data_IF_644555562514
#
_entry.id   IF_644555562514
#
_cell.length_a   1.000
_cell.length_b   1.000
_cell.length_c   1.000
_cell.angle_alpha   90.00
_cell.angle_beta   90.00
_cell.angle_gamma   90.00
#
_symmetry.space_group_name_H-M   'P 1'
#
loop_
_entity.id
_entity.type
_entity.pdbx_description
1 polymer ?
#
# COMPACT_ATOMS: atom_id res chain seq x y z
N UNK A 1 -41.09 33.93 -3.84
CA UNK A 1 -40.87 33.85 -2.71
C UNK A 1 -40.35 32.21 -3.57
N UNK A 2 -40.77 31.77 -4.23
CA UNK A 2 -40.60 30.64 -4.24
C UNK A 2 -39.30 29.82 -5.45
N UNK A 3 -38.99 30.63 -5.90
CA UNK A 3 -37.23 30.67 -6.77
C UNK A 3 -36.35 30.90 -5.96
N UNK A 4 -36.34 31.41 -5.05
CA UNK A 4 -34.76 31.85 -4.27
C UNK A 4 -34.75 30.59 -3.46
N UNK A 5 -35.17 29.91 -3.03
CA UNK A 5 -35.15 28.59 -2.51
C UNK A 5 -34.14 27.41 -3.19
N UNK A 6 -34.56 27.68 -4.84
CA UNK A 6 -34.15 26.30 -5.63
C UNK A 6 -32.40 27.04 -5.80
N UNK A 7 -32.00 28.31 -5.86
CA UNK A 7 -30.81 28.65 -6.38
C UNK A 7 -30.35 28.73 -4.71
N UNK A 8 -30.55 28.49 -3.67
CA UNK A 8 -29.84 28.13 -2.97
C UNK A 8 -29.45 26.53 -2.93
N UNK A 9 -30.20 25.69 -3.02
CA UNK A 9 -29.99 24.32 -3.13
C UNK A 9 -29.05 23.82 -3.88
N UNK A 10 -28.88 24.69 -5.25
CA UNK A 10 -27.77 24.48 -6.60
C UNK A 10 -26.69 24.70 -5.98
N UNK A 11 -25.80 25.58 -5.16
CA UNK A 11 -24.48 25.69 -4.70
C UNK A 11 -24.30 25.27 -3.36
N UNK A 12 -24.95 24.22 -2.57
CA UNK A 12 -24.42 23.23 -1.81
C UNK A 12 -24.43 21.98 -1.92
N UNK A 13 -24.33 21.49 -3.68
CA UNK A 13 -23.60 19.92 -4.52
C UNK A 13 -22.20 20.34 -5.09
N UNK A 14 -21.45 21.60 -4.49
CA UNK A 14 -20.12 21.66 -4.27
C UNK A 14 -19.67 21.17 -3.19
N UNK A 15 -19.63 19.50 -2.78
CA UNK A 15 -18.68 19.56 -2.08
C UNK A 15 -16.99 19.98 -2.36
N UNK A 16 -16.61 21.01 -1.27
CA UNK A 16 -14.89 21.28 -1.91
C UNK A 16 -14.15 20.06 -1.39
N UNK A 17 -13.70 19.27 -2.42
CA UNK A 17 -12.45 18.45 -2.16
C UNK A 17 -11.44 19.22 -2.20
N UNK A 18 -10.93 18.78 -0.80
CA UNK A 18 -9.80 19.59 -0.08
C UNK A 18 -8.75 19.18 -0.77
N UNK A 19 -8.02 19.90 -1.25
CA UNK A 19 -6.89 19.87 -2.23
C UNK A 19 -5.70 19.17 -1.71
N UNK A 20 -5.38 17.60 -2.09
CA UNK A 20 -4.94 16.58 -1.16
C UNK A 20 -3.79 16.86 -1.97
N UNK A 21 -2.61 17.38 -1.45
CA UNK A 21 -1.49 17.62 -1.62
C UNK A 21 -0.17 16.23 -1.42
N UNK A 22 0.28 15.71 -2.70
CA UNK A 22 1.36 15.21 -2.38
C UNK A 22 2.59 15.20 -2.56
N UNK A 23 4.00 15.19 -1.21
CA UNK A 23 4.76 15.52 -1.92
C UNK A 23 5.93 14.53 -1.77
N UNK A 24 6.41 14.08 -3.27
CA UNK A 24 7.11 13.25 -2.90
C UNK A 24 8.86 13.37 -3.28
N UNK A 25 9.41 13.29 -2.40
CA UNK A 25 11.03 13.30 -2.38
C UNK A 25 11.73 12.35 -3.10
N UNK A 26 12.29 12.30 -4.29
CA UNK A 26 13.39 11.32 -4.71
C UNK A 26 14.45 11.22 -4.22
N UNK A 27 14.84 11.50 -3.35
CA UNK A 27 15.92 11.38 -2.15
C UNK A 27 17.09 12.15 -3.33
N UNK A 28 16.92 12.99 -3.88
CA UNK A 28 18.11 13.56 -4.72
C UNK A 28 17.87 15.00 -4.19
N UNK A 29 16.64 15.14 -3.28
CA UNK A 29 16.36 16.38 -3.10
C UNK A 29 15.06 17.22 -4.09
N UNK A 30 14.88 16.52 -5.24
CA UNK A 30 14.03 17.32 -5.95
C UNK A 30 12.55 16.66 -5.22
N UNK A 31 11.72 17.59 -5.05
CA UNK A 31 10.15 17.27 -4.66
C UNK A 31 9.14 17.73 -5.53
N UNK A 32 8.74 16.52 -5.84
CA UNK A 32 7.61 16.70 -6.96
C UNK A 32 6.16 16.59 -5.76
N UNK A 33 5.47 18.02 -6.49
CA UNK A 33 4.14 17.78 -6.27
C UNK A 33 3.11 16.72 -7.02
N UNK A 34 2.10 15.67 -6.41
CA UNK A 34 1.59 14.67 -7.78
C UNK A 34 0.33 15.27 -7.16
N UNK A 35 -0.25 15.46 -8.74
CA UNK A 35 -1.72 16.19 -8.55
C UNK A 35 -2.61 14.60 -7.83
N UNK A 36 -3.34 14.66 -7.11
CA UNK A 36 -4.25 13.23 -6.36
C UNK A 36 -5.06 13.15 -7.19
N UNK A 37 -5.34 11.95 -7.85
CA UNK A 37 -6.70 11.78 -8.50
C UNK A 37 -7.71 11.02 -7.30
N UNK A 38 -8.55 11.46 -7.01
CA UNK A 38 -9.53 10.50 -5.95
C UNK A 38 -9.93 9.43 -6.92
N UNK A 39 -9.78 8.14 -6.48
CA UNK A 39 -9.97 6.96 -6.70
C UNK A 39 -10.84 5.77 -5.11
N UNK A 40 -11.77 5.59 -5.64
CA UNK A 40 -12.56 4.60 -4.70
C UNK A 40 -11.91 3.60 -3.86
N UNK A 41 -12.27 3.48 -2.63
CA UNK A 41 -11.51 2.36 -1.37
C UNK A 41 -11.46 0.91 -2.19
N UNK A 42 -10.42 0.34 -1.98
CA UNK A 42 -9.99 -1.18 -1.98
C UNK A 42 -10.92 -1.57 -1.15
N UNK A 43 -12.56 -2.18 -1.65
CA UNK A 43 -13.37 -3.08 -0.86
C UNK A 43 -12.42 -4.40 -0.86
N UNK A 44 -12.57 -5.05 0.35
CA UNK A 44 -12.29 -6.59 0.81
C UNK A 44 -13.42 -7.14 0.75
N UNK A 45 -13.87 -8.16 0.03
CA UNK A 45 -15.07 -9.25 0.61
C UNK A 45 -14.76 -9.30 1.68
N UNK A 46 -15.92 -10.22 2.19
CA UNK A 46 -15.78 -11.30 4.05
C UNK A 46 -14.74 -12.68 3.45
N UNK A 47 -15.39 -12.97 2.33
CA UNK A 47 -14.79 -14.38 1.51
C UNK A 47 -13.60 -14.15 1.12
N UNK A 48 -13.32 -12.87 0.15
CA UNK A 48 -11.77 -12.73 0.16
C UNK A 48 -11.01 -12.35 1.50
N UNK A 49 -11.60 -11.81 2.42
CA UNK A 49 -11.07 -11.86 3.80
C UNK A 49 -10.60 -13.26 4.38
N UNK A 50 -11.28 -14.11 4.13
CA UNK A 50 -11.60 -15.31 4.70
C UNK A 50 -10.39 -16.32 4.12
N UNK A 51 -10.43 -16.36 2.13
CA UNK A 51 -9.67 -16.53 1.93
C UNK A 51 -7.82 -16.19 2.19
N UNK A 52 -7.82 -15.22 2.44
CA UNK A 52 -6.10 -14.58 2.02
C UNK A 52 -5.74 -15.33 3.70
N UNK A 53 -6.89 -14.95 4.76
CA UNK A 53 -6.17 -14.77 6.08
C UNK A 53 -6.08 -16.49 6.01
N UNK A 54 -6.77 -17.25 5.38
CA UNK A 54 -6.65 -18.73 5.74
C UNK A 54 -5.17 -19.10 5.14
N UNK A 55 -4.74 -18.30 3.60
CA UNK A 55 -3.13 -18.37 3.37
C UNK A 55 -2.64 -17.89 3.82
N UNK A 56 -2.52 -17.12 4.82
CA UNK A 56 -1.09 -15.99 5.52
C UNK A 56 -0.85 -17.04 6.81
N UNK A 57 -2.41 -17.63 7.38
CA UNK A 57 -1.91 -18.43 8.54
C UNK A 57 -1.25 -20.05 8.26
N UNK A 58 -1.07 -20.45 7.15
CA UNK A 58 -0.65 -21.30 6.81
C UNK A 58 0.73 -21.03 6.60
N UNK A 59 1.00 -20.46 5.80
CA UNK A 59 2.42 -19.85 5.53
C UNK A 59 3.37 -19.39 6.94
N UNK A 60 2.29 -18.78 7.63
CA UNK A 60 2.63 -18.50 8.82
C UNK A 60 3.67 -19.49 9.69
N UNK A 61 2.59 -20.74 9.89
CA UNK A 61 3.14 -22.10 10.65
C UNK A 61 4.29 -22.89 9.95
N UNK A 62 3.86 -22.81 8.21
CA UNK A 62 5.24 -23.33 7.90
C UNK A 62 6.66 -22.44 8.04
N UNK A 63 6.59 -21.07 8.34
CA UNK A 63 7.63 -20.41 8.41
C UNK A 63 8.52 -20.93 9.98
N UNK A 64 7.34 -20.67 10.59
CA UNK A 64 7.92 -21.20 12.15
C UNK A 64 8.01 -22.72 12.40
N UNK A 65 7.79 -23.60 11.73
CA UNK A 65 8.36 -25.27 11.40
C UNK A 65 9.50 -24.97 10.77
N UNK A 66 9.97 -24.54 9.69
CA UNK A 66 11.34 -24.42 8.69
C UNK A 66 12.30 -23.48 9.94
N UNK A 67 11.76 -22.90 11.07
CA UNK A 67 12.96 -22.16 11.70
C UNK A 67 13.58 -23.15 12.50
N UNK A 68 12.52 -23.70 13.28
CA UNK A 68 12.24 -24.96 14.41
C UNK A 68 13.71 -25.88 13.83
N UNK A 69 12.90 -26.34 12.40
CA UNK A 69 14.16 -27.62 11.73
C UNK A 69 15.32 -26.86 11.93
N UNK A 70 15.95 -25.72 10.68
CA UNK A 70 16.77 -25.10 10.99
C UNK A 70 17.57 -24.75 11.89
N UNK A 71 16.73 -24.52 13.25
CA UNK A 71 17.66 -23.76 14.56
C UNK A 71 17.64 -25.43 15.38
N UNK A 72 17.34 -26.82 14.97
CA UNK A 72 17.34 -28.18 15.59
C UNK A 72 18.53 -28.55 14.06
N UNK A 73 18.77 -27.84 13.15
CA UNK A 73 20.41 -28.50 11.89
C UNK A 73 21.27 -27.94 12.61
N UNK A 74 21.11 -26.41 12.81
CA UNK A 74 22.05 -25.41 13.30
C UNK A 74 22.40 -26.27 15.03
N UNK A 75 22.10 -27.01 15.63
CA UNK A 75 22.21 -27.12 17.15
C UNK A 75 22.52 -28.73 16.98
N UNK A 76 22.87 -29.43 15.74
CA UNK A 76 23.15 -30.78 14.86
C UNK A 76 25.04 -30.59 15.22
N UNK A 77 25.02 -29.80 15.30
CA UNK A 77 26.83 -29.85 14.92
C UNK A 77 27.70 -29.55 16.56
N UNK A 78 27.05 -29.66 17.50
CA UNK A 78 27.22 -29.32 18.76
C UNK A 78 26.63 -30.44 19.70
N UNK A 79 27.23 -31.67 19.31
CA UNK A 79 26.71 -32.79 20.19
C UNK A 79 27.57 -32.86 21.09
N UNK A 80 27.07 -32.92 22.52
CA UNK A 80 26.83 -33.83 23.63
C UNK A 80 27.52 -32.78 25.24
N UNK A 81 26.38 -33.30 26.28
CA UNK A 81 26.45 -32.08 27.55
C UNK A 81 27.10 -31.35 27.86
N UNK A 82 25.80 -30.33 28.18
CA UNK A 82 26.02 -29.72 29.37
C UNK A 82 24.20 -29.48 29.60
N UNK A 83 23.58 -29.79 31.27
CA UNK A 83 22.66 -28.82 31.54
C UNK A 83 22.00 -27.71 31.43
N UNK A 84 21.16 -27.90 31.27
CA UNK A 84 20.13 -26.42 31.55
C UNK A 84 20.84 -25.13 31.81
N UNK A 85 20.53 -24.09 31.42
CA UNK A 85 20.44 -22.60 31.59
C UNK A 85 20.45 -21.60 30.43
N UNK A 86 19.28 -20.82 30.42
CA UNK A 86 19.51 -19.34 29.97
C UNK A 86 19.29 -19.32 28.42
N UNK A 87 17.55 -19.71 27.59
CA UNK A 87 17.37 -18.49 26.76
C UNK A 87 17.47 -17.04 27.05
N UNK A 88 18.43 -16.73 26.20
CA UNK A 88 18.70 -15.27 25.53
C UNK A 88 19.45 -14.81 24.31
N UNK A 89 19.00 -14.19 23.45
CA UNK A 89 19.19 -13.36 22.10
C UNK A 89 18.57 -13.45 21.47
N UNK A 90 17.22 -12.63 21.53
CA UNK A 90 16.51 -12.20 20.43
C UNK A 90 16.00 -10.96 21.56
N UNK A 91 16.31 -9.45 20.83
CA UNK A 91 15.61 -8.28 21.49
C UNK A 91 14.23 -8.20 22.18
N UNK A 92 14.86 -8.20 23.75
CA UNK A 92 13.82 -7.77 24.74
C UNK A 92 12.66 -7.20 24.69
N UNK A 93 11.79 -7.73 24.40
CA UNK A 93 10.19 -7.33 24.75
C UNK A 93 9.91 -7.92 26.17
N UNK A 94 9.22 -6.81 26.80
CA UNK A 94 9.57 -7.11 28.28
C UNK A 94 8.63 -7.79 28.70
N UNK A 95 9.14 -9.10 29.67
CA UNK A 95 8.58 -10.06 30.48
C UNK A 95 7.22 -9.53 30.81
N UNK A 96 6.00 -10.02 30.11
CA UNK A 96 4.59 -9.44 31.07
C UNK A 96 4.00 -10.73 30.18
N UNK A 97 2.67 -11.49 30.54
CA UNK A 97 2.29 -12.63 30.16
C UNK A 97 0.95 -11.57 29.44
N UNK A 98 0.91 -12.73 28.25
CA UNK A 98 0.03 -12.28 26.98
C UNK A 98 -1.02 -11.97 27.38
N UNK A 99 -1.93 -10.62 26.65
CA UNK A 99 -3.05 -10.50 26.92
C UNK A 99 -4.09 -11.61 27.42
N UNK A 100 -4.20 -12.70 26.50
CA UNK A 100 -5.44 -13.27 25.80
C UNK A 100 -4.99 -14.64 27.20
N UNK A 101 -3.69 -14.61 28.21
CA UNK A 101 -3.56 -15.42 29.44
C UNK A 101 -4.21 -14.46 29.98
N UNK A 102 -4.50 -13.58 29.67
CA UNK A 102 -4.82 -12.24 30.94
C UNK A 102 -6.69 -12.18 30.56
N UNK A 103 -6.84 -12.54 29.55
CA UNK A 103 -8.56 -12.28 29.35
C UNK A 103 -9.13 -13.71 29.75
N UNK A 104 -8.20 -14.77 29.42
CA UNK A 104 -8.58 -16.27 29.62
C UNK A 104 -8.52 -16.52 31.19
N UNK A 105 -7.79 -15.79 31.94
CA UNK A 105 -7.71 -15.90 33.54
C UNK A 105 -8.77 -15.11 33.80
N UNK A 106 -9.29 -13.60 33.37
CA UNK A 106 -10.00 -12.96 34.01
C UNK A 106 -11.96 -13.19 33.66
N UNK A 107 -11.80 -13.93 32.74
CA UNK A 107 -13.61 -14.15 32.30
C UNK A 107 -13.45 -15.58 31.62
N UNK A 108 -13.17 -16.54 32.17
CA UNK A 108 -13.59 -18.51 31.67
C UNK A 108 -14.91 -17.99 31.13
N UNK A 109 -15.47 -17.88 31.93
CA UNK A 109 -17.16 -17.87 31.63
C UNK A 109 -17.59 -16.73 31.62
N UNK A 110 -18.43 -15.86 30.60
CA UNK A 110 -19.15 -14.54 30.25
C UNK A 110 -19.65 -14.20 31.21
N UNK A 111 -20.10 -14.94 32.43
CA UNK A 111 -20.85 -14.40 33.55
C UNK A 111 -20.83 -13.61 34.93
N UNK A 112 -19.23 -14.29 35.03
CA UNK A 112 -18.78 -13.99 36.18
C UNK A 112 -17.12 -12.68 36.28
N UNK A 113 -17.35 -11.85 34.92
CA UNK A 113 -16.74 -10.70 34.52
C UNK A 113 -17.40 -9.96 35.84
N UNK A 114 -18.42 -9.94 36.92
CA UNK A 114 -18.69 -9.00 37.28
C UNK A 114 -18.89 -8.43 38.43
N UNK A 115 -17.61 -9.36 39.07
CA UNK A 115 -16.50 -9.35 40.28
C UNK A 115 -15.53 -8.52 40.39
N UNK A 116 -15.68 -8.35 39.26
CA UNK A 116 -14.50 -6.98 39.03
C UNK A 116 -14.95 -5.35 39.06
N UNK A 117 -16.50 -5.41 39.19
CA UNK A 117 -16.96 -4.13 39.58
C UNK A 117 -16.93 -3.35 40.87
N UNK A 118 -16.58 -4.10 41.40
CA UNK A 118 -15.93 -3.82 43.06
C UNK A 118 -14.35 -2.89 43.31
N UNK A 119 -14.74 -1.24 43.43
CA UNK A 119 -14.20 -0.59 44.00
C UNK A 119 -12.31 -0.65 43.50
N UNK A 120 -11.71 -0.91 42.71
CA UNK A 120 -10.35 -0.63 42.52
C UNK A 120 -9.83 -0.50 41.36
N UNK A 121 -9.80 0.17 40.42
CA UNK A 121 -9.56 0.74 39.40
C UNK A 121 -8.61 -0.33 38.50
N UNK A 122 -8.39 -0.33 37.06
CA UNK A 122 -7.70 -1.14 36.36
C UNK A 122 -6.27 -0.82 36.95
N UNK A 123 -5.95 -2.09 37.07
CA UNK A 123 -4.07 -1.82 37.55
C UNK A 123 -2.90 -2.48 36.28
N UNK A 124 -3.62 -2.36 35.24
CA UNK A 124 -2.89 -2.53 34.00
C UNK A 124 -2.35 -0.87 33.84
N UNK A 125 -0.98 -1.19 32.66
CA UNK A 125 -0.13 0.11 32.40
C UNK A 125 -1.44 0.76 31.04
N UNK A 126 -0.91 1.60 30.74
CA UNK A 126 -1.78 2.36 29.35
C UNK A 126 -1.45 1.31 28.09
N UNK A 127 -0.43 1.26 28.09
CA UNK A 127 -0.17 0.06 26.59
C UNK A 127 -1.09 -1.11 26.81
N UNK A 128 -1.22 -1.98 28.20
CA UNK A 128 -2.08 -3.02 27.91
C UNK A 128 -3.55 -2.86 27.81
N UNK A 129 -3.71 -1.62 28.63
CA UNK A 129 -5.01 -1.18 28.54
C UNK A 129 -5.86 -0.35 26.98
N UNK A 130 -5.02 -0.39 26.27
CA UNK A 130 -5.14 0.32 24.88
C UNK A 130 -5.07 -0.80 24.25
N UNK A 131 -4.41 -1.95 23.96
CA UNK A 131 -4.26 -2.93 23.53
C UNK A 131 -5.34 -4.14 23.73
N UNK A 132 -5.92 -3.63 24.86
CA UNK A 132 -7.31 -4.20 25.48
C UNK A 132 -8.76 -3.58 24.51
N UNK A 133 -8.65 -2.57 24.61
CA UNK A 133 -9.72 -1.62 23.96
C UNK A 133 -9.48 -1.94 22.41
N UNK A 134 -8.13 -1.95 21.68
CA UNK A 134 -7.84 -2.62 20.19
C UNK A 134 -8.55 -3.71 19.98
N UNK A 135 -8.39 -5.06 20.96
CA UNK A 135 -8.70 -5.85 20.92
C UNK A 135 -10.26 -5.87 20.29
N UNK A 136 -11.00 -5.45 21.56
CA UNK A 136 -12.57 -5.04 21.37
C UNK A 136 -13.05 -4.14 19.59
N UNK A 137 -11.77 -3.36 19.49
CA UNK A 137 -12.37 -3.15 18.02
C UNK A 137 -12.31 -3.67 17.08
N UNK A 138 -11.84 -4.74 17.12
CA UNK A 138 -10.87 -5.89 16.36
C UNK A 138 -11.95 -7.35 16.04
N UNK A 139 -12.60 -7.38 17.30
CA UNK A 139 -13.92 -8.40 17.36
C UNK A 139 -14.77 -9.01 16.15
N UNK A 140 -15.29 -7.91 15.82
CA UNK A 140 -16.01 -7.96 14.23
C UNK A 140 -15.43 -8.82 13.56
N UNK A 141 -14.03 -9.11 13.04
CA UNK A 141 -12.91 -9.64 12.00
C UNK A 141 -13.34 -11.15 12.43
N UNK A 142 -13.22 -11.24 13.76
CA UNK A 142 -12.70 -12.64 14.41
C UNK A 142 -13.76 -13.84 14.59
N UNK A 143 -15.10 -12.86 14.52
CA UNK A 143 -15.96 -14.09 14.65
C UNK A 143 -16.56 -14.76 13.44
N UNK A 144 -15.49 -14.22 12.26
CA UNK A 144 -15.45 -15.15 11.09
C UNK A 144 -14.39 -16.15 10.81
N UNK A 145 -13.66 -15.77 11.50
CA UNK A 145 -11.81 -16.27 11.13
C UNK A 145 -11.86 -17.65 12.39
N UNK A 146 -12.79 -17.54 13.69
CA UNK A 146 -12.79 -18.90 15.04
C UNK A 146 -12.50 -19.99 14.26
N UNK A 147 -13.96 -20.25 13.10
CA UNK A 147 -13.97 -21.25 12.90
C UNK A 147 -12.86 -22.00 11.47
N UNK A 148 -11.83 -21.30 10.80
CA UNK A 148 -10.99 -21.88 10.36
C UNK A 148 -9.53 -21.62 11.03
N UNK A 149 -9.34 -20.41 11.90
CA UNK A 149 -7.81 -20.45 12.64
C UNK A 149 -7.84 -21.50 13.77
N UNK A 150 -9.01 -21.90 14.41
CA UNK A 150 -9.21 -23.19 15.60
C UNK A 150 -8.68 -24.59 14.97
N UNK A 151 -8.48 -24.52 13.16
CA UNK A 151 -7.91 -26.15 13.01
C UNK A 151 -6.89 -25.92 12.78
N UNK A 152 -5.83 -24.83 12.95
CA UNK A 152 -4.32 -24.11 12.55
C UNK A 152 -3.91 -23.98 13.77
N UNK A 153 -4.11 -23.19 14.32
CA UNK A 153 -3.20 -22.26 15.44
C UNK A 153 -4.19 -22.15 16.96
N UNK A 154 -4.03 -21.75 17.62
CA UNK A 154 -4.93 -21.33 18.64
C UNK A 154 -5.09 -19.69 18.37
N UNK A 155 -6.89 -20.12 18.07
CA UNK A 155 -7.46 -18.76 17.62
C UNK A 155 -7.30 -17.94 18.78
N UNK A 156 -7.21 -17.92 20.39
CA UNK A 156 -6.76 -16.68 21.13
C UNK A 156 -5.37 -16.23 20.82
N UNK A 157 -4.63 -16.78 20.50
CA UNK A 157 -2.82 -16.67 20.51
C UNK A 157 -2.71 -15.77 19.12
N UNK A 158 -3.07 -15.92 18.16
CA UNK A 158 -3.41 -15.48 16.68
C UNK A 158 -3.97 -13.71 16.75
N UNK A 159 -5.36 -13.77 17.24
CA UNK A 159 -5.77 -12.79 17.34
C UNK A 159 -4.87 -11.86 18.67
N UNK A 160 -4.35 -11.92 19.31
CA UNK A 160 -2.67 -11.51 20.34
C UNK A 160 -2.06 -10.94 19.63
N UNK A 161 -1.68 -11.74 19.00
CA UNK A 161 -0.31 -11.52 17.93
C UNK A 161 -0.60 -10.23 16.98
N UNK A 162 -1.93 -10.52 16.56
CA UNK A 162 -2.24 -9.56 15.37
C UNK A 162 -2.73 -8.21 16.13
N UNK A 163 -3.45 -8.20 17.26
CA UNK A 163 -3.74 -7.03 18.02
C UNK A 163 -2.67 -6.35 18.24
N UNK A 164 -1.44 -7.12 18.80
CA UNK A 164 -0.57 -6.43 19.47
C UNK A 164 0.75 -5.71 17.97
N UNK A 165 0.83 -6.60 16.98
CA UNK A 165 0.86 -5.81 15.84
C UNK A 165 0.12 -5.10 15.10
N UNK A 166 -0.87 -4.95 15.45
CA UNK A 166 -1.70 -3.42 15.12
C UNK A 166 -1.40 -2.18 15.77
N UNK A 167 -1.39 -2.85 17.46
CA UNK A 167 -0.80 -1.56 17.77
C UNK A 167 0.75 -1.06 17.73
N UNK A 168 1.54 -1.62 17.17
CA UNK A 168 2.60 -1.67 16.70
C UNK A 168 2.65 -0.42 16.22
N UNK A 169 1.72 -1.00 14.82
CA UNK A 169 1.90 -0.52 13.67
C UNK A 169 0.97 1.32 13.93
N UNK A 170 -0.24 1.23 14.56
CA UNK A 170 -0.42 2.05 14.80
C UNK A 170 -0.05 3.14 15.61
N UNK A 171 0.94 2.74 16.96
CA UNK A 171 1.93 3.85 17.61
C UNK A 171 2.73 4.15 16.26
N UNK A 172 3.57 3.34 15.70
CA UNK A 172 4.63 4.08 14.64
C UNK A 172 4.08 5.07 13.67
N UNK A 173 2.81 4.97 13.23
CA UNK A 173 2.06 5.75 12.10
C UNK A 173 1.80 6.89 13.48
N UNK A 174 1.31 7.03 14.19
CA UNK A 174 0.96 8.71 15.20
C UNK A 174 2.05 9.50 15.96
N UNK A 175 3.21 8.64 15.58
CA UNK A 175 4.52 9.48 16.18
C UNK A 175 4.50 10.80 15.00
N UNK A 176 5.00 12.00 15.68
CA UNK A 176 4.97 13.26 14.79
C UNK A 176 6.43 13.40 13.79
N UNK A 177 7.16 12.25 14.32
CA UNK A 177 7.97 11.92 12.75
C UNK A 177 7.77 10.62 12.17
N UNK A 178 8.34 11.44 10.74
CA UNK A 178 8.33 10.29 9.52
C UNK A 178 8.29 8.80 10.21
N UNK A 179 7.47 7.66 9.61
CA UNK A 179 7.54 6.78 10.22
C UNK A 179 9.16 6.29 8.85
N UNK A 180 10.06 6.29 9.37
CA UNK A 180 11.38 5.48 8.80
C UNK A 180 11.80 4.00 8.97
N UNK A 181 10.91 3.58 9.84
CA UNK A 181 11.34 1.93 9.75
C UNK A 181 10.54 1.13 9.00
N UNK A 182 11.42 0.56 7.63
CA UNK A 182 11.17 -0.30 6.71
C UNK A 182 9.70 -0.66 6.54
N UNK A 183 9.42 -1.82 7.28
CA UNK A 183 8.46 -2.35 8.31
C UNK A 183 7.07 -1.56 8.09
N UNK A 184 7.26 -0.62 8.86
CA UNK A 184 6.31 0.18 9.41
C UNK A 184 6.01 1.22 8.00
N UNK A 185 6.76 1.65 7.06
CA UNK A 185 6.15 2.17 6.23
C UNK A 185 5.95 1.75 5.17
N UNK A 186 6.34 0.04 5.08
CA UNK A 186 6.04 -0.60 3.91
C UNK A 186 4.19 -1.27 4.25
N UNK A 187 3.89 -1.10 5.56
CA UNK A 187 2.36 -1.00 5.99
C UNK A 187 1.58 -0.46 5.81
N UNK A 188 2.30 1.16 6.40
CA UNK A 188 1.69 2.32 5.75
C UNK A 188 0.92 2.91 4.50
N UNK A 189 2.14 2.82 4.14
CA UNK A 189 2.29 2.51 2.44
C UNK A 189 0.75 1.35 1.93
N UNK A 190 0.48 0.08 2.66
CA UNK A 190 -0.51 -0.45 2.34
C UNK A 190 -1.94 0.02 2.61
N UNK A 191 -1.64 0.49 3.66
CA UNK A 191 -3.18 0.97 4.75
C UNK A 191 -3.41 2.22 3.47
N UNK A 192 -2.78 3.32 2.94
CA UNK A 192 -2.80 4.23 1.94
C UNK A 192 -3.41 3.88 0.95
N UNK A 193 -2.51 2.90 0.47
CA UNK A 193 -3.03 2.33 -1.06
C UNK A 193 -4.53 1.23 -1.32
N UNK A 194 -4.39 0.83 0.37
CA UNK A 194 -6.01 0.16 -0.13
C UNK A 194 -6.72 1.07 0.43
N UNK A 195 -6.86 1.62 1.47
CA UNK A 195 -7.80 2.50 1.95
C UNK A 195 -8.03 4.31 1.60
N UNK A 196 -6.64 4.81 1.38
CA UNK A 196 -6.39 6.27 1.11
C UNK A 196 -5.78 7.36 1.81
N UNK A 197 -5.65 8.64 1.58
CA UNK A 197 -4.29 9.24 2.40
C UNK A 197 -5.93 9.59 3.89
N UNK A 198 -7.02 10.28 3.45
CA UNK A 198 -7.57 10.48 4.17
C UNK A 198 -8.43 9.34 5.41
N UNK A 199 -8.51 8.27 4.76
CA UNK A 199 -9.35 7.40 6.05
C UNK A 199 -8.52 6.83 6.82
N UNK A 200 -6.28 6.57 6.38
CA UNK A 200 -5.43 6.22 7.04
C UNK A 200 -5.52 7.44 8.21
N UNK A 201 -5.33 8.74 7.73
CA UNK A 201 -5.17 9.62 8.50
C UNK A 201 -6.29 10.30 9.66
N UNK A 202 -7.50 9.61 9.06
CA UNK A 202 -8.60 9.51 10.60
C UNK A 202 -8.40 8.18 11.49
N UNK A 203 -8.15 7.10 10.73
CA UNK A 203 -7.37 5.84 11.42
C UNK A 203 -6.42 6.41 12.98
N UNK A 204 -5.16 7.21 11.99
CA UNK A 204 -4.21 7.46 12.98
C UNK A 204 -5.06 8.59 14.12
N UNK A 205 -6.02 9.77 14.04
CA UNK A 205 -6.48 10.23 14.62
C UNK A 205 -7.35 9.25 15.67
N UNK A 206 -8.13 8.62 15.14
CA UNK A 206 -9.07 7.67 16.07
C UNK A 206 -8.18 6.75 17.13
N UNK A 207 -7.19 6.26 16.57
CA UNK A 207 -5.76 5.18 17.77
C UNK A 207 -5.51 6.67 18.36
N UNK A 208 -5.34 7.88 18.37
CA UNK A 208 -4.39 8.77 19.21
C UNK A 208 -5.82 9.16 20.45
N UNK A 209 -7.17 9.10 20.17
CA UNK A 209 -7.92 9.18 21.06
C UNK A 209 -8.12 8.06 21.62
N UNK A 210 -8.48 6.97 21.13
CA UNK A 210 -8.10 5.56 22.01
C UNK A 210 -7.02 5.11 23.04
N UNK A 211 -6.06 5.74 22.22
CA UNK A 211 -4.70 5.52 23.29
C UNK A 211 -5.04 6.25 24.81
N UNK A 212 -5.32 7.92 24.08
CA UNK A 212 -6.10 8.82 25.49
C UNK A 212 -6.87 8.23 26.30
N UNK A 213 -7.74 7.55 25.75
CA UNK A 213 -9.35 7.26 26.75
C UNK A 213 -8.66 5.89 27.23
N UNK A 214 -7.98 5.23 26.62
CA UNK A 214 -7.83 3.95 27.47
C UNK A 214 -7.11 4.01 28.81
N UNK A 215 -6.27 5.25 28.96
CA UNK A 215 -5.57 5.86 30.07
C UNK A 215 -6.31 6.46 31.13
N UNK A 216 -7.72 6.82 30.75
CA UNK A 216 -8.66 7.08 31.30
C UNK A 216 -9.87 6.18 32.25
N UNK A 217 -9.64 5.41 31.12
CA UNK A 217 -10.43 4.26 31.66
C UNK A 217 -10.42 3.15 32.76
N UNK A 218 -11.59 3.00 33.82
CA UNK A 218 -11.05 2.59 35.19
C UNK A 218 -11.80 1.42 34.88
N UNK A 219 -12.44 1.07 34.32
CA UNK A 219 -13.36 -0.09 34.09
C UNK A 219 -13.24 -0.86 33.02
N UNK A 220 -13.53 -2.34 32.45
CA UNK A 220 -13.49 -3.53 31.19
C UNK A 220 -14.63 -3.01 30.80
N UNK A 221 -16.07 -2.02 31.06
CA UNK A 221 -17.05 -1.46 30.10
C UNK A 221 -16.77 -0.28 29.33
N UNK A 222 -15.60 0.28 30.28
CA UNK A 222 -15.57 1.37 29.50
C UNK A 222 -14.23 1.29 28.46
N UNK A 223 -13.32 0.43 28.86
CA UNK A 223 -12.92 -0.13 27.45
C UNK A 223 -13.01 -0.92 26.24
N UNK A 224 -14.16 -1.51 26.45
CA UNK A 224 -15.12 -2.17 25.74
C UNK A 224 -15.65 -0.69 24.83
N UNK A 225 -16.63 0.24 25.08
CA UNK A 225 -16.75 1.37 24.62
C UNK A 225 -15.36 1.68 23.76
N UNK A 226 -14.72 2.06 24.99
CA UNK A 226 -13.75 3.13 23.61
C UNK A 226 -13.04 2.64 22.36
N UNK A 227 -12.98 0.64 22.34
CA UNK A 227 -12.41 -0.11 21.51
C UNK A 227 -13.68 0.03 20.64
N UNK A 228 -14.87 0.16 20.91
CA UNK A 228 -15.94 -0.04 19.70
C UNK A 228 -16.14 1.13 19.30
N UNK A 229 -15.99 2.35 19.64
CA UNK A 229 -15.82 3.49 19.16
C UNK A 229 -14.49 3.62 17.84
N UNK A 230 -13.84 3.17 17.99
CA UNK A 230 -12.53 3.21 17.90
C UNK A 230 -13.14 2.16 16.51
N UNK A 231 -13.26 1.04 17.04
CA UNK A 231 -13.69 0.20 15.54
C UNK A 231 -14.42 0.40 14.55
N UNK A 232 -15.49 1.67 14.98
CA UNK A 232 -16.31 2.76 14.06
C UNK A 232 -15.45 3.00 13.18
N UNK A 233 -14.45 3.58 13.47
CA UNK A 233 -13.17 4.31 12.70
C UNK A 233 -12.65 3.66 11.90
N UNK A 234 -12.48 2.55 11.98
CA UNK A 234 -11.70 1.27 11.60
C UNK A 234 -12.67 1.18 10.14
N UNK A 235 -14.06 0.67 10.56
CA UNK A 235 -15.04 0.47 9.55
C UNK A 235 -14.76 -1.23 9.52
N UNK A 236 -15.95 -1.71 8.60
CA UNK A 236 -15.90 -3.33 8.51
C UNK A 236 -14.34 -3.23 7.50
N UNK A 237 -14.58 -2.77 6.50
CA UNK A 237 -13.15 -3.17 5.58
C UNK A 237 -11.86 -2.24 5.78
N UNK A 238 -12.11 -1.56 6.83
CA UNK A 238 -10.11 -0.99 7.18
C UNK A 238 -9.97 -1.76 8.12
N UNK A 239 -10.85 -2.79 9.01
CA UNK A 239 -10.49 -3.48 9.92
C UNK A 239 -10.18 -4.52 9.14
N UNK A 240 -10.22 -5.21 8.29
CA UNK A 240 -10.25 -6.58 7.34
C UNK A 240 -8.82 -6.12 6.63
N UNK A 241 -8.81 -5.22 6.14
CA UNK A 241 -7.31 -4.60 5.39
C UNK A 241 -6.16 -4.39 6.44
N UNK A 242 -6.77 -4.06 7.87
CA UNK A 242 -5.90 -4.03 8.65
C UNK A 242 -5.09 -5.42 8.91
N UNK A 243 -5.97 -6.31 9.28
CA UNK A 243 -5.82 -7.35 9.86
C UNK A 243 -4.74 -8.18 8.63
N UNK A 244 -5.10 -8.26 7.58
CA UNK A 244 -4.54 -9.01 6.26
C UNK A 244 -2.91 -7.97 6.37
N UNK A 245 -2.86 -6.81 6.29
CA UNK A 245 -1.71 -5.88 6.18
C UNK A 245 -0.63 -6.40 7.33
N UNK A 246 -1.19 -6.15 8.22
CA UNK A 246 -0.18 -7.42 9.81
C UNK A 246 0.17 -8.43 9.55
N UNK A 247 -0.78 -9.40 8.94
CA UNK A 247 -0.47 -10.23 9.28
C UNK A 247 0.33 -11.08 7.94
N UNK A 248 0.09 -10.46 6.58
CA UNK A 248 1.55 -10.18 5.86
C UNK A 248 2.84 -10.01 5.91
N UNK A 249 2.74 -9.38 7.06
CA UNK A 249 4.01 -8.93 7.81
C UNK A 249 4.70 -9.61 9.05
N UNK A 250 3.89 -10.80 9.37
CA UNK A 250 4.13 -11.63 10.35
C UNK A 250 5.01 -12.47 10.87
N UNK A 251 6.24 -12.10 9.50
CA UNK A 251 7.69 -12.84 9.18
C UNK A 251 8.89 -11.58 8.63
N UNK A 252 8.46 -10.53 8.97
CA UNK A 252 9.20 -9.24 8.57
C UNK A 252 8.96 -8.94 7.40
N UNK A 253 10.28 -8.14 6.89
CA UNK A 253 10.52 -7.49 5.68
C UNK A 253 9.87 -8.39 4.41
N UNK A 254 10.85 -9.41 4.45
CA UNK A 254 10.74 -10.36 3.49
C UNK A 254 9.40 -11.68 3.47
N UNK A 255 8.84 -11.47 4.70
CA UNK A 255 7.08 -11.97 4.46
C UNK A 255 6.50 -11.12 4.29
N UNK A 256 6.86 -9.71 4.05
CA UNK A 256 5.34 -8.40 3.67
C UNK A 256 5.93 -8.46 2.15
N UNK A 257 6.88 -8.80 1.92
CA UNK A 257 7.06 -8.58 0.12
C UNK A 257 6.82 -9.43 -0.84
N UNK A 258 6.86 -10.45 0.05
CA UNK A 258 6.07 -11.71 -0.77
C UNK A 258 4.88 -12.19 -0.56
N UNK A 259 4.25 -12.01 -0.03
CA UNK A 259 2.85 -11.68 0.71
C UNK A 259 2.15 -10.86 0.39
N UNK A 260 1.81 -9.77 0.78
CA UNK A 260 1.58 -8.53 0.45
C UNK A 260 0.85 -8.28 -1.13
N UNK A 261 1.85 -8.61 -2.47
CA UNK A 261 1.20 -8.96 -3.26
C UNK A 261 0.10 -9.96 -3.77
N UNK A 262 0.01 -10.60 -2.80
CA UNK A 262 -1.02 -12.21 -2.94
C UNK A 262 -1.88 -11.27 -1.78
N UNK A 263 -2.38 -10.45 -1.56
CA UNK A 263 -3.66 -10.06 -0.98
C UNK A 263 -4.13 -9.52 -1.77
N UNK A 264 -5.94 -10.04 -1.50
CA UNK A 264 -7.02 -9.37 -1.87
C UNK A 264 -6.93 -7.67 -2.61
N UNK A 265 -7.32 -7.68 -4.01
CA UNK A 265 -7.16 -6.08 -4.43
C UNK A 265 -5.65 -5.63 -4.32
N UNK A 266 -4.71 -6.09 -4.17
CA UNK A 266 -3.64 -5.42 -4.28
C UNK A 266 -3.56 -4.77 -5.99
N UNK A 267 -3.56 -5.46 -7.21
CA UNK A 267 -3.71 -4.90 -8.27
C UNK A 267 -4.28 -3.04 -8.56
N UNK A 268 -5.50 -3.27 -7.99
CA UNK A 268 -6.64 -2.27 -7.37
C UNK A 268 -6.09 -1.25 -6.29
N UNK A 269 -5.23 -1.90 -5.49
CA UNK A 269 -4.46 -0.91 -4.09
C UNK A 269 -3.28 -0.03 -4.91
N UNK A 270 -2.15 -1.31 -5.85
CA UNK A 270 -1.14 -0.69 -6.51
C UNK A 270 -1.56 0.96 -7.06
N UNK A 271 -2.35 0.42 -8.42
CA UNK A 271 -2.67 1.49 -9.05
C UNK A 271 -3.43 2.95 -8.40
N UNK A 272 -3.84 3.18 -7.20
CA UNK A 272 -4.61 3.65 -6.91
C UNK A 272 -3.22 4.32 -5.71
N UNK A 273 -2.40 3.48 -5.06
CA UNK A 273 -1.16 3.98 -4.68
C UNK A 273 -0.40 5.02 -5.61
N UNK A 274 -0.63 4.94 -6.80
CA UNK A 274 0.20 5.30 -8.02
C UNK A 274 -0.53 6.88 -7.99
N UNK A 275 -2.31 6.64 -8.31
CA UNK A 275 -2.83 7.35 -8.17
C UNK A 275 -3.14 8.86 -7.55
N UNK A 276 -3.45 8.27 -6.37
CA UNK A 276 -3.58 9.32 -5.02
C UNK A 276 -2.51 9.62 -4.65
N UNK A 277 -1.00 8.91 -4.60
CA UNK A 277 0.00 9.20 -3.24
C UNK A 277 1.07 8.86 -4.24
N UNK A 278 1.53 8.68 -5.74
CA UNK A 278 2.61 9.18 -6.01
C UNK A 278 3.90 8.02 -5.96
N UNK A 279 3.39 7.04 -5.23
CA UNK A 279 4.13 5.85 -5.23
C UNK A 279 3.66 4.74 -5.62
N UNK A 280 5.26 3.50 -5.82
CA UNK A 280 4.72 1.97 -6.22
C UNK A 280 4.48 1.19 -5.37
N UNK A 281 2.86 0.58 -4.92
CA UNK A 281 3.01 -0.15 -3.85
C UNK A 281 3.71 -1.09 -3.60
N UNK A 282 4.11 -2.28 -4.63
CA UNK A 282 5.05 -3.35 -4.86
C UNK A 282 6.60 -3.45 -4.91
N UNK A 283 6.81 -1.77 -4.78
CA UNK A 283 8.58 -1.11 -4.34
C UNK A 283 7.86 -0.55 -3.03
N UNK A 284 7.40 -0.21 -2.39
CA UNK A 284 7.38 0.22 -0.91
C UNK A 284 7.03 -1.28 -0.44
N UNK A 285 6.68 -1.77 -0.44
CA UNK A 285 6.84 -3.36 0.02
C UNK A 285 8.41 -3.70 0.07
N UNK A 286 9.35 -3.59 -0.82
CA UNK A 286 10.61 -3.76 -1.13
C UNK A 286 11.23 -3.26 -0.43
N UNK A 287 10.58 -1.99 0.08
CA UNK A 287 11.67 -0.91 0.52
C UNK A 287 11.98 -0.06 0.01
N UNK A 288 11.75 0.38 -1.28
CA UNK A 288 11.68 1.31 -2.20
C UNK A 288 11.08 2.74 -1.79
N UNK A 289 10.62 2.73 -0.76
CA UNK A 289 9.91 4.01 0.32
C UNK A 289 10.58 3.89 1.14
N UNK A 290 11.15 4.64 1.98
CA UNK A 290 12.05 5.28 3.04
C UNK A 290 11.42 5.90 4.41
N UNK A 291 10.37 7.08 3.57
CA UNK A 291 9.53 7.72 4.42
C UNK A 291 8.20 7.69 4.28
N UNK A 292 7.20 7.73 5.01
CA UNK A 292 5.89 8.14 4.78
C UNK A 292 5.67 8.96 6.09
N UNK A 293 5.03 10.51 5.54
CA UNK A 293 4.25 11.03 6.77
C UNK A 293 2.91 11.60 6.36
N UNK A 294 2.25 11.67 7.00
CA UNK A 294 0.95 12.27 7.34
C UNK A 294 0.71 13.76 8.12
N UNK A 295 1.54 14.46 7.80
CA UNK A 295 0.95 15.85 8.85
C UNK A 295 -0.31 16.50 9.28
N UNK A 296 -0.88 16.38 8.33
CA UNK A 296 -2.63 17.08 8.12
C UNK A 296 -3.55 16.44 7.05
N UNK A 297 -4.72 16.26 7.32
CA UNK A 297 -5.34 16.09 6.47
C UNK A 297 -5.24 16.05 4.86
N UNK A 298 -4.96 15.18 4.38
CA UNK A 298 -4.80 15.33 2.34
C UNK A 298 -3.77 15.57 2.52
N UNK A 299 -2.62 15.76 3.45
CA UNK A 299 -1.02 15.98 3.09
C UNK A 299 -0.34 14.93 3.28
N UNK A 300 0.27 13.99 2.08
CA UNK A 300 1.12 13.41 2.10
C UNK A 300 3.07 13.51 1.62
N UNK A 301 3.35 13.12 2.52
CA UNK A 301 4.74 13.02 2.65
C UNK A 301 5.13 11.63 2.12
N UNK A 302 6.29 11.61 1.24
CA UNK A 302 6.60 10.09 0.71
C UNK A 302 7.87 10.53 0.42
N UNK A 303 9.14 9.42 1.09
CA UNK A 303 10.84 9.53 0.35
C UNK A 303 10.68 8.87 0.06
N UNK A 304 11.41 8.77 -1.39
CA UNK A 304 12.06 7.14 -2.07
C UNK A 304 13.16 6.47 -1.47
N UNK A 305 13.98 5.18 -1.81
CA UNK A 305 15.05 4.99 -1.68
C UNK A 305 15.69 5.64 -2.82
N UNK A 306 16.94 5.72 -3.03
CA UNK A 306 17.99 6.05 -4.24
C UNK A 306 17.77 4.84 -4.78
N UNK A 307 17.65 5.61 -6.21
CA UNK A 307 17.51 4.41 -7.53
C UNK A 307 15.87 4.18 -7.60
N UNK A 308 14.89 4.00 -6.48
CA UNK A 308 13.88 4.07 -6.69
C UNK A 308 13.01 5.14 -7.40
N UNK A 309 13.60 5.89 -7.79
CA UNK A 309 12.96 7.51 -8.73
C UNK A 309 12.71 6.67 -10.01
N UNK A 310 13.42 5.88 -10.32
CA UNK A 310 13.44 5.73 -12.07
C UNK A 310 12.06 5.08 -12.18
N UNK A 311 11.54 4.66 -10.78
CA UNK A 311 9.74 4.07 -11.11
C UNK A 311 8.66 4.90 -11.14
N UNK A 312 8.83 5.98 -10.21
CA UNK A 312 8.05 7.13 -10.16
C UNK A 312 8.12 8.04 -10.90
N UNK A 313 9.06 8.34 -11.81
CA UNK A 313 9.24 9.15 -12.99
C UNK A 313 8.89 8.43 -13.97
N UNK A 314 8.01 7.01 -13.83
CA UNK A 314 7.31 6.36 -14.98
C UNK A 314 6.07 7.33 -14.88
N UNK A 315 5.59 7.64 -14.49
CA UNK A 315 4.14 7.84 -14.01
C UNK A 315 3.82 9.43 -13.16
N UNK A 316 4.71 9.84 -12.91
CA UNK A 316 4.41 11.16 -13.02
C UNK A 316 4.30 12.48 -14.67
N UNK A 317 3.18 13.46 -14.21
CA UNK A 317 3.06 14.35 -15.22
C UNK A 317 4.67 15.10 -16.00
N UNK A 318 5.25 14.88 -15.41
CA UNK A 318 6.40 15.28 -15.95
C UNK A 318 6.99 14.58 -16.72
N UNK A 319 7.54 14.93 -17.71
CA UNK A 319 7.66 14.26 -19.26
C UNK A 319 9.34 13.62 -18.71
N UNK A 320 9.24 12.59 -19.32
CA UNK A 320 10.85 11.78 -19.21
C UNK A 320 11.90 12.24 -19.96
N UNK A 321 12.87 12.25 -19.90
CA UNK A 321 13.64 12.31 -20.77
C UNK A 321 14.98 13.23 -20.58
N UNK A 322 15.74 13.96 -21.70
CA UNK A 322 16.79 14.51 -21.52
C UNK A 322 16.60 16.10 -20.61
N UNK A 323 17.82 16.76 -20.13
CA UNK A 323 17.41 17.66 -19.43
C UNK A 323 16.94 19.28 -20.24
N UNK A 324 17.59 19.08 -21.18
CA UNK A 324 17.37 20.00 -22.46
C UNK A 324 16.72 19.24 -23.61
N UNK A 325 15.77 20.01 -24.22
CA UNK A 325 15.28 19.01 -25.63
C UNK A 325 13.44 19.37 -25.78
N UNK A 326 13.22 19.14 -27.20
CA UNK A 326 11.84 19.12 -27.67
C UNK A 326 11.09 17.84 -27.15
N UNK A 327 10.29 17.96 -27.01
CA UNK A 327 8.79 16.92 -26.35
C UNK A 327 7.95 16.25 -27.66
N UNK A 328 8.47 14.67 -27.62
CA UNK A 328 7.90 14.27 -28.91
C UNK A 328 7.20 13.03 -28.01
N UNK A 329 6.37 12.70 -29.08
CA UNK A 329 5.08 11.62 -28.96
C UNK A 329 5.84 10.52 -29.31
N UNK A 330 5.98 9.33 -28.56
CA UNK A 330 6.33 7.68 -28.57
C UNK A 330 5.41 7.68 -29.78
N UNK A 331 4.32 7.44 -29.66
CA UNK A 331 2.96 7.13 -30.99
C UNK A 331 2.83 8.15 -31.18
N UNK A 332 2.43 8.48 -32.03
CA UNK A 332 2.16 9.64 -32.50
C UNK A 332 0.56 10.55 -32.90
N UNK A 333 0.35 11.72 -32.51
CA UNK A 333 -0.85 11.73 -32.67
C UNK A 333 -1.43 13.08 -33.67
N UNK A 334 -0.13 13.27 -34.49
CA UNK A 334 -0.16 13.84 -36.04
C UNK A 334 -0.29 13.14 -37.36
N UNK A 335 -0.47 12.09 -37.45
CA UNK A 335 -0.65 11.29 -38.29
C UNK A 335 -1.92 10.60 -38.88
N UNK A 336 -2.91 11.65 -39.39
CA UNK A 336 -4.67 11.10 -39.08
C UNK A 336 -4.48 10.45 -40.32
N UNK A 337 -4.13 11.01 -41.94
CA UNK A 337 -4.25 10.83 -43.31
C UNK A 337 -2.88 10.17 -43.69
N UNK A 338 -1.97 10.90 -43.73
CA UNK A 338 -0.63 10.42 -44.83
C UNK A 338 0.19 9.06 -45.07
N UNK A 339 -0.14 8.57 -46.00
CA UNK A 339 0.95 6.98 -45.83
C UNK A 339 2.78 7.69 -46.38
N UNK A 340 2.56 9.15 -46.43
CA UNK A 340 4.40 9.18 -47.01
C UNK A 340 5.14 8.46 -46.17
N UNK A 341 5.00 8.53 -44.80
CA UNK A 341 6.02 7.54 -43.76
C UNK A 341 5.26 6.41 -43.57
N UNK A 342 4.73 5.72 -44.20
CA UNK A 342 4.11 3.97 -44.49
C UNK A 342 3.12 4.08 -43.26
N UNK A 343 2.21 5.45 -43.53
CA UNK A 343 0.87 5.55 -42.25
C UNK A 343 -0.51 5.45 -42.71
N UNK A 344 -1.21 5.52 -42.91
CA UNK A 344 -1.83 6.66 -41.58
C UNK A 344 -1.48 5.64 -40.29
N UNK A 345 -0.53 6.11 -39.04
CA UNK A 345 -0.19 5.85 -37.44
C UNK A 345 -1.07 6.44 -36.78
N UNK A 346 -1.47 7.35 -36.51
CA UNK A 346 -2.39 8.30 -35.65
C UNK A 346 -3.91 7.16 -35.34
N UNK A 347 -4.78 6.66 -36.06
CA UNK A 347 -5.36 5.88 -35.65
C UNK A 347 -5.26 4.58 -35.32
N UNK A 348 -4.21 4.18 -35.58
CA UNK A 348 -3.44 2.70 -35.08
C UNK A 348 -3.12 2.99 -33.64
N UNK A 349 -2.47 4.22 -33.69
CA UNK A 349 -1.98 4.53 -31.78
C UNK A 349 -3.18 5.01 -30.72
N UNK A 350 -4.48 5.31 -31.69
CA UNK A 350 -5.52 5.95 -30.71
C UNK A 350 -6.65 4.51 -30.19
N UNK A 351 -6.55 3.54 -31.42
CA UNK A 351 -7.27 2.35 -30.92
C UNK A 351 -6.46 1.22 -29.33
N UNK A 352 -5.16 1.66 -29.85
CA UNK A 352 -4.25 0.52 -28.57
C UNK A 352 -4.10 1.51 -27.55
N UNK A 353 -4.36 2.87 -27.43
CA UNK A 353 -4.39 3.82 -26.06
C UNK A 353 -6.16 3.53 -25.48
N UNK A 354 -6.64 3.97 -26.54
CA UNK A 354 -8.46 3.85 -26.06
C UNK A 354 -8.68 1.78 -25.59
N UNK A 355 -8.07 1.12 -25.91
CA UNK A 355 -8.16 -0.68 -25.32
C UNK A 355 -7.22 -0.15 -23.70
N UNK A 356 -6.58 0.30 -23.28
CA UNK A 356 -6.31 0.89 -22.20
C UNK A 356 -7.04 1.65 -21.25
N UNK A 357 -8.11 2.66 -22.13
CA UNK A 357 -8.44 4.08 -21.52
C UNK A 357 -7.55 5.25 -20.96
N UNK A 358 -6.83 4.75 -21.95
CA UNK A 358 -5.42 6.38 -22.29
C UNK A 358 -5.83 6.90 -23.25
N UNK A 359 -4.73 8.46 -23.33
CA UNK A 359 -4.84 9.59 -24.45
C UNK A 359 -3.24 9.55 -25.15
N UNK A 360 -3.58 9.85 -26.40
CA UNK A 360 -2.02 10.25 -26.62
C UNK A 360 -1.50 11.30 -25.97
N UNK A 361 -2.43 12.00 -25.59
CA UNK A 361 -1.64 13.05 -25.21
C UNK A 361 -0.97 13.17 -23.76
N UNK A 362 -1.45 12.18 -23.19
CA UNK A 362 -0.96 11.34 -21.58
C UNK A 362 0.90 11.74 -21.34
N UNK A 363 1.38 11.65 -20.36
CA UNK A 363 2.73 12.13 -20.39
C UNK A 363 3.51 11.13 -20.83
N UNK A 364 3.01 9.55 -20.43
CA UNK A 364 3.34 8.22 -20.78
C UNK A 364 4.11 8.14 -21.94
N UNK A 365 3.13 9.07 -22.91
CA UNK A 365 3.03 8.73 -24.44
C UNK A 365 4.51 10.10 -24.86
N UNK A 366 4.76 10.49 -23.73
CA UNK A 366 5.56 12.09 -23.99
C UNK A 366 7.17 11.74 -23.61
N UNK A 367 7.80 12.27 -24.31
CA UNK A 367 9.51 12.09 -23.85
C UNK A 367 10.82 13.12 -24.47
N UNK A 368 11.09 13.85 -23.81
CA UNK A 368 12.31 14.86 -23.96
C UNK A 368 13.57 14.07 -24.63
N UNK A 369 13.70 14.50 -26.10
CA UNK A 369 14.81 14.32 -26.64
C UNK A 369 15.61 15.47 -27.15
N UNK A 370 16.53 15.61 -26.31
CA UNK A 370 17.95 16.46 -27.27
C UNK A 370 18.50 15.71 -29.04
N UNK A 371 18.56 16.83 -29.43
CA UNK A 371 19.41 16.37 -30.69
C UNK A 371 18.09 15.57 -32.24
N UNK A 372 17.17 15.64 -32.08
CA UNK A 372 16.15 15.40 -32.77
C UNK A 372 14.83 16.30 -33.35
N UNK A 373 15.25 16.34 -34.57
CA UNK A 373 14.29 17.67 -35.02
C UNK A 373 13.42 17.09 -36.39
N UNK A 374 12.52 16.58 -37.37
CA UNK A 374 12.19 16.16 -38.40
C UNK A 374 10.54 15.55 -38.02
N UNK A 375 10.40 14.61 -39.07
CA UNK A 375 9.26 13.00 -39.36
C UNK A 375 9.68 12.38 -38.72
N UNK A 376 9.43 11.35 -38.03
CA UNK A 376 9.93 9.73 -37.31
C UNK A 376 9.40 9.10 -38.90
N UNK A 377 11.11 7.93 -39.07
CA UNK A 377 10.68 7.27 -40.37
C UNK A 377 9.46 6.09 -40.19
N UNK A 378 9.16 5.54 -41.83
CA UNK A 378 8.38 4.32 -41.31
C UNK A 378 9.11 2.77 -40.31
N UNK A 379 9.94 2.61 -40.07
CA UNK A 379 11.04 1.65 -39.62
C UNK A 379 10.18 1.69 -37.85
N UNK A 380 10.30 3.56 -37.81
CA UNK A 380 9.95 4.21 -36.52
C UNK A 380 8.56 3.66 -35.73
N UNK A 381 7.69 3.93 -36.43
CA UNK A 381 6.90 3.95 -36.06
C UNK A 381 6.29 2.25 -36.20
N UNK A 382 6.50 1.66 -37.09
CA UNK A 382 6.23 0.44 -37.17
C UNK A 382 6.67 -0.34 -36.21
N UNK A 383 7.90 -0.25 -35.46
CA UNK A 383 8.37 -0.76 -34.53
C UNK A 383 7.55 -0.32 -33.20
N UNK A 384 7.24 0.76 -33.08
CA UNK A 384 6.73 1.27 -31.77
C UNK A 384 5.45 0.48 -32.12
N UNK A 385 4.37 1.24 -32.76
CA UNK A 385 3.50 0.71 -33.45
C UNK A 385 3.36 -1.47 -32.67
N UNK A 386 3.92 -1.95 -33.25
CA UNK A 386 4.02 -3.54 -33.56
C UNK A 386 3.91 -3.28 -31.59
N UNK A 387 5.25 -3.17 -31.43
CA UNK A 387 5.15 -3.26 -29.67
C UNK A 387 4.22 -2.76 -28.87
N UNK A 388 3.71 -1.56 -28.71
CA UNK A 388 2.31 -0.98 -28.16
C UNK A 388 0.99 -2.75 -28.54
N UNK A 389 1.37 -2.63 -29.97
CA UNK A 389 -0.29 -3.52 -29.95
C UNK A 389 0.35 -5.08 -29.12
N UNK A 390 1.01 -5.37 -29.26
CA UNK A 390 1.68 -6.75 -28.96
C UNK A 390 1.96 -6.71 -27.26
N UNK A 391 2.02 -5.86 -26.41
CA UNK A 391 1.93 -5.53 -25.12
C UNK A 391 -0.06 -5.56 -24.62
N UNK A 392 -0.80 -4.62 -25.45
CA UNK A 392 -2.00 -4.89 -25.04
C UNK A 392 -2.70 -6.06 -25.79
N UNK A 393 -2.13 -6.82 -26.44
CA UNK A 393 -2.98 -7.69 -27.37
C UNK A 393 -3.80 -8.74 -26.78
N UNK A 394 -3.11 -8.76 -25.47
CA UNK A 394 -3.60 -10.46 -24.34
C UNK A 394 -4.35 -10.01 -23.17
N UNK A 395 -4.44 -8.78 -23.12
CA UNK A 395 -5.28 -8.52 -21.94
C UNK A 395 -6.47 -7.96 -22.54
N UNK A 396 -7.66 -8.20 -21.27
CA UNK A 396 -8.68 -8.35 -21.32
C UNK A 396 -9.38 -7.38 -20.85
N UNK A 397 -8.72 -6.68 -19.62
CA UNK A 397 -9.69 -5.37 -18.91
C UNK A 397 -8.74 -4.26 -19.27
N UNK A 398 -9.50 -3.15 -19.26
CA UNK A 398 -8.48 -2.06 -19.76
C UNK A 398 -7.88 -1.49 -18.60
N UNK A 399 -8.56 -1.87 -17.55
CA UNK A 399 -6.60 -1.83 -16.56
C UNK A 399 -5.68 -2.35 -16.66
N UNK A 400 -5.56 -4.24 -16.71
CA UNK A 400 -4.67 -5.06 -17.34
C UNK A 400 -3.91 -3.92 -18.88
N UNK A 401 -4.68 -3.65 -19.80
CA UNK A 401 -4.31 -2.85 -20.81
C UNK A 401 -3.77 -2.31 -20.28
N UNK A 402 -3.95 -1.00 -19.56
CA UNK A 402 -2.94 0.35 -19.17
C UNK A 402 -1.83 -0.15 -18.61
N UNK A 403 -2.19 -1.28 -17.84
CA UNK A 403 -0.84 -1.80 -17.46
C UNK A 403 0.54 -1.77 -18.06
N UNK A 404 0.34 -2.68 -18.61
CA UNK A 404 0.90 -2.91 -20.25
C UNK A 404 1.14 -2.38 -20.82
N UNK A 405 0.33 -1.36 -21.42
CA UNK A 405 0.95 -0.28 -22.23
C UNK A 405 1.44 0.29 -21.41
N UNK A 406 1.59 1.00 -20.27
CA UNK A 406 2.27 2.06 -19.37
C UNK A 406 4.01 1.79 -19.72
N UNK A 407 3.96 -0.14 -19.19
CA UNK A 407 5.09 -0.63 -18.68
C UNK A 407 5.82 -0.42 -20.33
N UNK A 408 5.43 -0.87 -21.23
CA UNK A 408 5.88 -1.06 -22.84
C UNK A 408 6.28 0.89 -23.05
N UNK A 409 5.44 1.91 -22.94
CA UNK A 409 5.80 3.11 -23.39
C UNK A 409 6.97 3.28 -22.42
N UNK A 410 6.99 3.29 -21.51
CA UNK A 410 8.82 3.10 -20.55
C UNK A 410 9.65 2.32 -21.08
N UNK A 411 9.52 1.38 -21.17
CA UNK A 411 10.59 0.47 -22.00
C UNK A 411 10.88 1.01 -23.58
N UNK A 412 10.16 1.55 -24.26
CA UNK A 412 10.46 2.56 -25.67
C UNK A 412 11.14 3.81 -25.31
N UNK A 413 10.48 4.64 -23.90
CA UNK A 413 11.57 5.91 -23.55
C UNK A 413 12.32 5.57 -23.14
N UNK A 414 13.50 4.29 -22.06
CA UNK A 414 14.20 3.94 -22.04
C UNK A 414 15.05 4.02 -23.08
N UNK A 415 14.77 3.21 -24.38
CA UNK A 415 15.86 2.31 -25.26
C UNK A 415 15.46 3.84 -25.80
N UNK A 416 14.92 4.63 -26.01
CA UNK A 416 15.25 6.18 -26.70
C UNK A 416 15.99 6.92 -25.99
N UNK A 417 15.90 6.88 -24.84
CA UNK A 417 17.27 7.65 -23.81
C UNK A 417 18.91 6.60 -24.00
N UNK A 418 18.73 5.84 -24.34
CA UNK A 418 19.91 5.43 -24.15
C UNK A 418 20.73 5.32 -25.55
N UNK A 419 21.85 6.00 -25.38
CA UNK A 419 22.78 6.18 -26.63
C UNK A 419 23.15 5.00 -27.37
N UNK A 420 22.84 5.19 -28.57
CA UNK A 420 23.03 3.80 -29.49
C UNK A 420 22.72 2.70 -29.91
N UNK A 421 20.88 2.69 -28.56
CA UNK A 421 20.03 2.18 -28.95
C UNK A 421 19.52 1.83 -30.19
N UNK A 422 19.08 0.44 -30.84
CA UNK A 422 18.30 0.49 -32.07
C UNK A 422 17.10 1.58 -32.70
N UNK A 423 16.54 1.73 -30.96
CA UNK A 423 15.26 2.83 -30.98
C UNK A 423 15.33 4.18 -31.54
N UNK A 424 16.62 4.65 -30.75
CA UNK A 424 17.21 5.90 -30.79
C UNK A 424 18.01 5.86 -32.26
N UNK A 425 18.39 5.01 -32.60
CA UNK A 425 19.68 5.64 -33.79
C UNK A 425 17.86 6.09 -35.08
N UNK A 426 17.07 5.56 -34.92
CA UNK A 426 16.44 5.78 -35.64
C UNK A 426 15.84 7.13 -36.13
N UNK A 427 15.63 8.07 -34.81
CA UNK A 427 15.59 8.97 -35.01
C UNK A 427 16.79 10.23 -34.68
N UNK A 428 17.70 10.46 -34.04
CA UNK A 428 18.74 10.59 -33.57
C UNK A 428 19.76 10.67 -34.63
N UNK A 429 20.18 11.43 -35.30
CA UNK A 429 21.33 11.23 -36.74
C UNK A 429 22.51 11.43 -35.45
N UNK A 430 23.72 10.20 -35.42
CA UNK A 430 24.88 10.06 -34.98
C UNK A 430 25.65 11.06 -35.41
N UNK A 431 26.29 12.07 -34.99
CA UNK A 431 27.13 13.12 -35.15
C UNK A 431 28.24 12.55 -35.02
N UNK A 432 29.43 11.88 -36.87
CA UNK A 432 30.27 11.28 -37.09
C UNK A 432 31.22 11.56 -36.46
#
# INVERSE_FOLDING_TARGET
MRLLGVVASLLLLGGCATPRVVHVDAGDGRRVAHESVEVDPVQVSEDEFKAALTQLILDVRMDVAFRETDAADQRGWVRSRILLTSSRAIADFGSGSSPESLYARLCPDGDDCLTLVGGTGLTFSRKDRTLMALSFALDTVWESVEAEAGKVLNPAALKAMVTSAALTLLLTMTLPEPVTKVLAVALTAAMVAYLGIVPVWEIGRGFVRLWDDAERATTLIELQDVGHRFGKVLGTNGTRVLVLVVMAALGGKSAMAAQGPKLPGFPQAALRAQAEAGFHLGAALNGGVTSIAMPAAGVLNVTLAPGATAAVAMYSNDIRGDSEGPVHHICTNKNLASAASGGPWTPQCEKIFKKAGMSLEDAANKVRLNGHEGPHPERYHKEVVDRLERAVERCRTTETCRIKLMRELANISDELLTPGSPLRSFIVKVEG
#
